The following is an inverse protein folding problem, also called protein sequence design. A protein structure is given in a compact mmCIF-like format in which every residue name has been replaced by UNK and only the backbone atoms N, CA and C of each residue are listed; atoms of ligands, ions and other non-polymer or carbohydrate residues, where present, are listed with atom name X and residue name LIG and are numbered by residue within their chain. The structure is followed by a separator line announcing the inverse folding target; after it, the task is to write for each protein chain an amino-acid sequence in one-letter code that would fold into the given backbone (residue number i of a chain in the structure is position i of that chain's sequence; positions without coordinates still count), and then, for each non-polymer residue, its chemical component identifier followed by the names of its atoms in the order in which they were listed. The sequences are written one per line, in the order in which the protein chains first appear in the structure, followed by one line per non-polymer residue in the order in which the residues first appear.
data_IF_523294071424
#
_entry.id   IF_523294071424
#
_cell.length_a   1.000
_cell.length_b   1.000
_cell.length_c   1.000
_cell.angle_alpha   90.00
_cell.angle_beta   90.00
_cell.angle_gamma   90.00
#
_symmetry.space_group_name_H-M   'P 1'
#
loop_
_entity.id
_entity.type
_entity.pdbx_description
1 polymer ?
#
# COMPACT_ATOMS: atom_id res chain seq x y z
N UNK A 1 18.34 4.93 4.34
CA UNK A 1 19.38 4.01 5.36
C UNK A 1 18.71 2.51 5.24
N UNK A 2 17.26 2.07 5.56
CA UNK A 2 16.76 0.94 5.54
C UNK A 2 16.54 0.75 4.24
N UNK A 3 15.93 0.98 2.88
CA UNK A 3 15.86 0.56 1.19
C UNK A 3 17.02 -0.08 1.04
N UNK A 4 18.29 0.30 1.25
CA UNK A 4 19.62 0.27 1.26
C UNK A 4 19.74 -0.84 1.80
N UNK A 5 19.42 -1.39 3.04
CA UNK A 5 19.88 -2.40 4.00
C UNK A 5 18.83 -3.77 3.09
N UNK A 6 17.88 -3.49 2.82
CA UNK A 6 16.73 -4.28 1.82
C UNK A 6 17.05 -4.48 0.92
N UNK A 7 17.61 -3.95 -0.01
CA UNK A 7 18.04 -4.01 -1.28
C UNK A 7 19.58 -4.94 -1.32
N UNK A 8 21.07 -4.68 -0.64
CA UNK A 8 21.77 -5.41 0.00
C UNK A 8 21.40 -6.59 0.15
N UNK A 9 20.42 -7.05 1.13
CA UNK A 9 20.38 -8.24 1.83
C UNK A 9 19.92 -9.32 0.58
N UNK A 10 18.94 -8.68 -0.64
CA UNK A 10 17.93 -9.17 -1.01
C UNK A 10 19.08 -9.52 -2.27
N UNK A 11 20.15 -8.80 -2.47
CA UNK A 11 21.45 -9.20 -3.69
C UNK A 11 21.66 -10.02 -3.07
N UNK A 12 22.20 -10.08 -2.03
CA UNK A 12 23.43 -10.75 -1.27
C UNK A 12 22.46 -12.64 -1.31
N UNK A 13 21.00 -12.87 -1.13
CA UNK A 13 19.93 -13.96 -1.68
C UNK A 13 19.94 -13.92 -3.10
N UNK A 14 20.18 -12.88 -3.58
CA UNK A 14 19.17 -13.36 -4.98
C UNK A 14 19.56 -14.10 -6.31
N UNK A 15 21.08 -15.21 -5.89
CA UNK A 15 20.92 -16.62 -6.60
C UNK A 15 20.22 -17.65 -5.68
N UNK A 16 19.75 -17.53 -4.79
CA UNK A 16 18.82 -18.67 -3.93
C UNK A 16 17.31 -17.87 -4.33
N UNK A 17 16.62 -17.10 -4.28
CA UNK A 17 15.78 -16.62 -4.29
C UNK A 17 15.37 -15.44 -5.82
N UNK A 18 15.71 -15.88 -7.00
CA UNK A 18 15.65 -14.68 -7.97
C UNK A 18 14.59 -14.28 -8.12
N UNK A 19 13.63 -14.80 -8.26
CA UNK A 19 11.78 -14.04 -8.24
C UNK A 19 11.73 -13.09 -7.23
N UNK A 20 11.86 -13.45 -6.19
CA UNK A 20 11.61 -12.71 -4.77
C UNK A 20 12.89 -11.39 -5.27
N UNK A 21 13.80 -11.41 -5.10
CA UNK A 21 15.02 -10.52 -5.29
C UNK A 21 14.65 -9.00 -6.16
N UNK A 22 14.13 -9.87 -7.23
CA UNK A 22 13.71 -8.86 -8.27
C UNK A 22 12.29 -8.34 -8.29
N UNK A 23 11.22 -8.98 -7.42
CA UNK A 23 9.97 -8.06 -7.20
C UNK A 23 10.34 -7.07 -5.82
N UNK A 24 11.39 -7.28 -4.85
CA UNK A 24 12.49 -6.79 -3.58
C UNK A 24 12.59 -5.52 -4.37
N UNK A 25 13.32 -5.52 -5.51
CA UNK A 25 13.85 -4.54 -6.73
C UNK A 25 12.72 -3.70 -7.38
N UNK A 26 11.95 -4.02 -7.64
CA UNK A 26 11.31 -3.19 -8.51
C UNK A 26 9.93 -2.70 -7.61
N UNK A 27 9.49 -3.35 -6.45
CA UNK A 27 8.42 -2.98 -5.56
C UNK A 27 8.57 -2.88 -4.39
N UNK A 28 9.37 -2.60 -4.08
CA UNK A 28 9.83 -1.79 -2.57
C UNK A 28 10.10 -0.36 -2.80
N UNK A 29 9.37 0.69 -1.48
CA UNK A 29 9.37 1.69 -1.53
C UNK A 29 9.55 2.09 -0.01
N UNK A 30 10.97 2.70 0.20
CA UNK A 30 11.46 2.22 1.38
C UNK A 30 11.27 1.48 2.44
N UNK A 31 10.25 1.14 3.19
CA UNK A 31 10.18 0.13 3.95
C UNK A 31 9.27 -0.68 3.70
N UNK A 32 8.06 0.16 2.45
CA UNK A 32 7.15 -1.04 2.09
C UNK A 32 7.00 -1.65 0.89
N UNK A 33 6.83 -3.44 0.80
CA UNK A 33 7.24 -3.86 -0.64
C UNK A 33 5.65 -4.24 -0.90
N UNK A 34 5.23 -4.08 -2.25
CA UNK A 34 3.91 -3.94 -2.14
C UNK A 34 3.97 -4.95 -3.69
N UNK A 35 3.76 -6.20 -3.93
CA UNK A 35 3.88 -7.18 -5.32
C UNK A 35 2.54 -7.72 -5.32
N UNK A 36 2.23 -7.33 -6.53
CA UNK A 36 1.17 -7.80 -7.71
C UNK A 36 1.62 -8.70 -7.97
N UNK A 37 0.83 -10.39 -8.24
CA UNK A 37 0.60 -11.15 -8.92
C UNK A 37 -1.10 -11.85 -9.64
N UNK A 38 -0.85 -12.53 -10.68
CA UNK A 38 -2.42 -12.78 -11.09
C UNK A 38 -2.19 -14.10 -10.41
N UNK A 39 -1.77 -15.01 -10.45
CA UNK A 39 -1.97 -16.38 -9.77
C UNK A 39 -1.75 -16.28 -8.57
N UNK A 40 -2.64 -17.33 -7.66
CA UNK A 40 -2.84 -17.35 -6.68
C UNK A 40 -1.92 -18.72 -5.70
N UNK A 41 -1.20 -19.21 -6.80
CA UNK A 41 -0.39 -20.81 -6.62
C UNK A 41 1.22 -19.76 -6.40
N UNK A 42 1.74 -18.59 -7.21
CA UNK A 42 2.56 -17.88 -7.40
C UNK A 42 2.50 -16.91 -6.11
N UNK A 43 1.44 -16.30 -5.85
CA UNK A 43 1.09 -15.13 -4.63
C UNK A 43 1.34 -16.16 -3.37
N UNK A 44 0.94 -17.24 -3.37
CA UNK A 44 1.15 -18.04 -2.12
C UNK A 44 3.25 -18.50 -1.91
N UNK A 45 3.78 -18.70 -3.15
CA UNK A 45 5.00 -18.11 -3.06
C UNK A 45 5.92 -18.20 -3.00
N UNK A 46 5.21 -17.09 -3.11
CA UNK A 46 6.09 -15.18 -3.15
C UNK A 46 5.85 -14.99 -1.56
N UNK A 47 4.79 -15.27 -1.17
CA UNK A 47 4.90 -14.69 0.26
C UNK A 47 5.84 -15.94 0.77
N UNK A 48 5.78 -17.21 0.58
CA UNK A 48 6.43 -18.06 1.34
C UNK A 48 8.21 -17.67 1.76
N UNK A 49 8.40 -17.47 0.26
CA UNK A 49 9.58 -17.53 -0.37
C UNK A 49 10.46 -16.28 0.39
N UNK A 50 9.44 -14.83 0.59
CA UNK A 50 9.67 -13.47 0.84
C UNK A 50 9.92 -13.47 2.34
N UNK A 51 9.66 -14.23 3.40
CA UNK A 51 8.94 -14.89 4.47
C UNK A 51 10.86 -15.31 4.90
N UNK A 52 10.90 -16.29 3.92
CA UNK A 52 12.16 -16.95 3.59
C UNK A 52 13.49 -16.58 4.17
N UNK A 53 13.59 -15.33 2.80
CA UNK A 53 14.44 -14.56 2.78
C UNK A 53 14.68 -13.53 3.74
N UNK A 54 13.39 -12.94 4.23
CA UNK A 54 13.77 -11.92 5.42
C UNK A 54 14.14 -12.48 6.79
N UNK A 55 13.81 -13.73 6.94
CA UNK A 55 14.10 -14.55 7.79
C UNK A 55 15.77 -14.93 8.01
N UNK A 56 16.48 -15.42 6.85
CA UNK A 56 17.73 -15.69 6.58
C UNK A 56 18.52 -14.19 6.46
N UNK A 57 17.97 -13.11 6.50
CA UNK A 57 18.38 -11.67 6.45
C UNK A 57 18.46 -10.97 7.86
N UNK A 58 17.75 -12.30 8.82
CA UNK A 58 17.39 -11.45 9.89
C UNK A 58 16.69 -10.02 10.27
N UNK A 59 15.76 -10.80 9.29
CA UNK A 59 14.66 -9.09 9.34
C UNK A 59 13.23 -9.90 9.10
N UNK A 60 11.78 -9.30 9.59
CA UNK A 60 11.26 -9.62 10.14
C UNK A 60 9.70 -8.51 9.51
N UNK A 61 8.83 -9.50 7.85
CA UNK A 61 7.95 -8.54 7.09
C UNK A 61 6.78 -8.48 8.88
N UNK A 62 6.33 -7.02 9.01
CA UNK A 62 4.95 -7.23 9.84
C UNK A 62 4.44 -6.18 9.04
N UNK A 63 2.79 -6.71 9.46
CA UNK A 63 1.67 -5.86 9.04
C UNK A 63 1.25 -6.48 7.58
N UNK A 64 1.59 -7.95 7.50
CA UNK A 64 0.88 -8.39 5.53
C UNK A 64 -0.94 -8.45 5.95
N UNK A 65 -0.57 -7.84 4.64
CA UNK A 65 -1.95 -7.42 3.98
C UNK A 65 -2.20 -8.24 2.53
N UNK A 66 -3.13 -8.55 2.11
CA UNK A 66 -3.44 -9.57 0.57
C UNK A 66 -4.98 -9.07 0.32
N UNK A 67 -5.26 -9.05 -0.89
CA UNK A 67 -6.84 -9.53 -1.44
C UNK A 67 -7.16 -11.28 -1.09
N UNK A 68 -5.94 -11.78 -1.07
CA UNK A 68 -6.37 -13.44 -1.02
C UNK A 68 -6.18 -13.85 0.28
N UNK A 69 -7.68 -14.60 0.72
CA UNK A 69 -8.08 -15.13 1.51
C UNK A 69 -6.88 -16.16 1.80
N UNK A 70 -6.73 -16.74 0.90
CA UNK A 70 -5.82 -17.97 0.98
C UNK A 70 -4.32 -17.86 1.49
N UNK A 71 -3.83 -16.62 1.29
CA UNK A 71 -2.38 -15.77 1.32
C UNK A 71 -2.59 -15.77 3.15
N UNK A 72 -3.47 -14.83 3.32
CA UNK A 72 -3.71 -14.60 5.06
C UNK A 72 -4.18 -15.35 5.68
N UNK A 73 -4.52 -16.93 5.58
CA UNK A 73 -4.90 -17.98 6.07
C UNK A 73 -3.96 -18.76 6.81
N UNK A 74 -2.68 -18.60 5.59
CA UNK A 74 -1.34 -19.18 5.99
C UNK A 74 -0.37 -18.23 6.69
N UNK A 75 -0.31 -16.84 6.76
CA UNK A 75 0.04 -15.63 8.05
C UNK A 75 -0.32 -15.86 8.89
N UNK A 76 0.92 -15.92 10.10
CA UNK A 76 0.56 -15.86 11.20
C UNK A 76 -0.13 -14.60 11.92
N UNK A 77 -1.03 -14.72 12.71
CA UNK A 77 -2.12 -13.65 13.01
C UNK A 77 -0.89 -12.37 13.65
N UNK A 78 -0.33 -12.80 14.55
CA UNK A 78 0.73 -11.88 14.96
C UNK A 78 1.42 -10.64 13.80
N UNK A 79 1.49 -11.35 12.81
CA UNK A 79 2.24 -10.54 11.29
C UNK A 79 1.44 -10.15 10.79
N UNK A 80 0.06 -10.17 10.79
CA UNK A 80 -1.04 -9.90 10.00
C UNK A 80 -0.96 -8.13 10.28
N UNK A 81 -1.99 -7.09 9.03
CA UNK A 81 -2.13 -5.59 9.18
C UNK A 81 -3.41 -5.66 9.65
N UNK A 82 -3.05 -5.39 11.60
CA UNK A 82 -4.85 -5.60 12.19
C UNK A 82 -5.20 -6.67 12.55
N UNK A 83 -7.05 -6.29 13.45
CA UNK A 83 -7.81 -7.72 12.96
C UNK A 83 -8.19 -8.07 11.98
N UNK A 84 -7.95 -8.92 11.05
CA UNK A 84 -8.40 -9.84 9.98
C UNK A 84 -9.46 -10.70 10.54
N UNK A 85 -10.59 -10.64 10.49
CA UNK A 85 -12.09 -11.42 10.39
C UNK A 85 -12.18 -11.71 9.16
N UNK A 86 -11.36 -13.44 8.86
CA UNK A 86 -11.24 -14.17 7.83
C UNK A 86 -12.57 -14.96 8.03
N UNK A 87 -13.55 -15.32 9.12
CA UNK A 87 -14.86 -15.50 9.07
C UNK A 87 -16.40 -14.40 8.13
N UNK A 88 -16.04 -13.11 8.77
CA UNK A 88 -17.05 -12.29 8.40
C UNK A 88 -16.22 -11.87 6.47
N UNK A 89 -14.99 -12.04 6.61
CA UNK A 89 -14.65 -11.70 5.49
C UNK A 89 -14.21 -9.77 5.48
N UNK A 90 -13.85 -9.59 6.26
CA UNK A 90 -13.91 -8.02 6.81
C UNK A 90 -12.43 -7.86 6.82
N UNK A 91 -11.40 -7.17 5.81
CA UNK A 91 -9.91 -6.86 5.81
C UNK A 91 -10.05 -5.62 5.97
N UNK A 92 -9.33 -5.63 7.66
CA UNK A 92 -9.04 -4.21 7.89
C UNK A 92 -8.31 -3.32 6.58
N UNK A 93 -8.60 -1.64 7.02
CA UNK A 93 -7.73 -0.82 5.55
C UNK A 93 -6.48 -0.47 6.13
N UNK A 94 -5.37 -0.48 5.74
CA UNK A 94 -4.70 -0.21 5.96
C UNK A 94 -3.89 1.24 5.20
N UNK A 95 -3.52 2.03 5.89
CA UNK A 95 -2.18 3.02 5.23
C UNK A 95 -1.00 2.50 4.12
N UNK A 96 -1.13 2.65 3.47
CA UNK A 96 -0.12 2.15 2.39
C UNK A 96 0.07 3.49 1.45
N UNK A 97 1.95 3.65 1.98
CA UNK A 97 2.61 4.69 1.19
C UNK A 97 1.61 5.99 1.17
N UNK A 98 0.76 6.20 2.57
CA UNK A 98 -0.27 7.18 3.05
C UNK A 98 -1.18 7.56 2.20
N UNK A 99 -1.31 6.14 1.23
CA UNK A 99 -2.94 6.49 1.20
C UNK A 99 -3.57 5.05 1.28
N UNK A 100 -4.94 5.29 1.93
CA UNK A 100 -5.83 3.72 2.21
C UNK A 100 -5.74 2.70 1.10
N UNK A 101 -5.47 1.07 1.56
CA UNK A 101 -6.14 0.25 0.83
C UNK A 101 -6.61 -0.71 1.38
N UNK A 102 -8.19 -0.81 0.45
CA UNK A 102 -8.63 -1.59 0.94
C UNK A 102 -8.84 -3.15 0.38
N UNK A 103 -8.02 -4.28 0.67
CA UNK A 103 -7.70 -5.02 0.42
C UNK A 103 -8.26 -6.38 -0.85
N UNK A 104 -9.51 -6.30 0.48
CA UNK A 104 -10.56 -7.04 -0.29
C UNK A 104 -11.17 -6.72 -1.64
N UNK A 105 -11.79 -5.55 -1.93
CA UNK A 105 -12.44 -4.98 -3.21
C UNK A 105 -11.07 -4.45 -3.84
N UNK A 106 -9.71 -4.58 -3.36
CA UNK A 106 -8.94 -4.33 -4.36
C UNK A 106 -8.74 -2.77 -4.85
N UNK A 107 -8.71 -2.06 -3.85
CA UNK A 107 -9.50 -0.23 -4.14
C UNK A 107 -8.37 0.40 -3.12
N UNK A 108 -8.55 1.40 -3.70
CA UNK A 108 -7.90 2.54 -2.95
C UNK A 108 -8.81 3.49 -2.75
N UNK A 109 -8.65 4.17 -1.38
CA UNK A 109 -9.32 5.17 -0.74
C UNK A 109 -8.47 6.06 -0.30
N UNK A 110 -9.47 7.31 -0.41
CA UNK A 110 -8.81 8.56 -0.02
C UNK A 110 -10.12 9.35 0.70
N UNK A 111 -9.25 10.02 1.65
CA UNK A 111 -10.12 10.45 3.02
C UNK A 111 -10.22 12.15 2.56
N UNK A 112 -11.51 12.66 2.55
CA UNK A 112 -11.64 14.00 2.26
C UNK A 112 -12.40 14.18 3.64
N UNK A 113 -11.85 15.00 4.85
CA UNK A 113 -12.19 15.51 5.55
C UNK A 113 -13.32 16.13 4.81
N UNK A 114 -14.97 16.06 5.68
CA UNK A 114 -16.13 16.63 5.54
C UNK A 114 -16.31 17.70 5.73
N UNK A 115 -15.84 18.95 4.91
CA UNK A 115 -16.50 19.93 4.97
C UNK A 115 -17.62 20.80 5.14
N UNK A 116 -18.44 21.17 5.65
CA UNK A 116 -19.31 22.02 5.50
C UNK A 116 -19.34 22.56 3.85
N UNK A 117 -20.89 22.11 3.35
CA UNK A 117 -21.18 22.81 1.71
C UNK A 117 -21.11 24.17 1.90
N UNK A 118 -20.55 25.01 1.68
CA UNK A 118 -20.24 26.85 1.99
C UNK A 118 -21.10 26.88 0.65
N UNK A 119 -22.04 27.73 0.85
CA UNK A 119 -23.07 28.41 0.09
C UNK A 119 -21.74 29.17 -1.16
N UNK A 120 -20.99 29.75 -0.47
CA UNK A 120 -19.69 31.00 -1.31
C UNK A 120 -18.36 29.86 -1.14
N UNK A 121 -17.76 29.93 -2.26
CA UNK A 121 -16.41 29.45 -2.86
C UNK A 121 -15.52 30.57 -3.07
N UNK A 122 -14.52 30.87 -1.82
CA UNK A 122 -13.53 31.52 -2.25
C UNK A 122 -11.92 31.30 -2.40
N UNK A 123 -11.38 31.31 -3.14
CA UNK A 123 -9.75 30.75 -3.44
C UNK A 123 -9.35 30.02 -1.74
N UNK A 124 -9.13 30.76 -0.72
CA UNK A 124 -8.91 29.95 0.69
C UNK A 124 -9.85 28.56 0.59
N UNK A 125 -11.21 28.68 0.75
CA UNK A 125 -11.44 27.87 1.34
C UNK A 125 -11.59 26.61 -0.02
N UNK A 126 -11.78 26.59 -1.10
CA UNK A 126 -10.98 25.75 -2.26
C UNK A 126 -9.37 25.07 -1.87
N UNK A 127 -8.93 25.81 -1.85
CA UNK A 127 -7.21 25.74 -1.54
C UNK A 127 -7.39 24.73 -0.09
N UNK A 128 -8.47 25.30 0.57
CA UNK A 128 -8.21 24.58 2.23
C UNK A 128 -8.79 22.88 1.85
N UNK A 129 -9.83 22.88 0.95
CA UNK A 129 -10.35 21.47 0.40
C UNK A 129 -8.97 20.75 -0.12
N UNK A 130 -8.90 21.66 -1.07
CA UNK A 130 -8.00 20.75 -1.76
C UNK A 130 -6.54 20.19 -0.88
N UNK A 131 -6.24 20.96 0.21
CA UNK A 131 -5.02 20.61 1.03
C UNK A 131 -5.37 19.40 1.57
N UNK A 132 -6.32 18.99 2.11
CA UNK A 132 -6.79 17.82 2.89
C UNK A 132 -7.29 16.55 1.68
N UNK A 133 -6.81 16.28 0.31
CA UNK A 133 -6.76 15.69 -0.23
C UNK A 133 -4.97 15.33 -0.56
N UNK A 134 -4.42 14.41 0.24
CA UNK A 134 -3.59 13.90 -0.05
C UNK A 134 -3.25 12.49 -0.50
N UNK A 135 -2.45 12.95 -2.23
CA UNK A 135 -2.56 12.52 -2.96
C UNK A 135 -0.80 12.11 -4.01
N UNK A 136 -0.07 11.16 -3.07
CA UNK A 136 1.37 11.45 -2.86
C UNK A 136 1.59 10.96 -4.96
N UNK A 137 0.61 10.25 -4.86
CA UNK A 137 1.34 8.92 -6.34
C UNK A 137 0.32 9.84 -7.75
N UNK A 138 -0.31 10.94 -7.60
CA UNK A 138 -1.45 11.60 -8.68
C UNK A 138 -2.28 10.67 -9.10
N UNK A 139 -2.59 9.92 -8.17
CA UNK A 139 -4.05 9.16 -8.82
C UNK A 139 -5.29 10.00 -8.54
N UNK A 140 -5.45 11.46 -7.92
CA UNK A 140 -6.36 12.37 -7.83
C UNK A 140 -5.58 13.56 -8.85
N UNK A 141 -4.93 13.82 -9.69
CA UNK A 141 -4.44 14.58 -10.57
C UNK A 141 -5.40 14.98 -11.50
N UNK A 142 -6.47 14.37 -12.09
CA UNK A 142 -7.75 14.38 -12.59
C UNK A 142 -8.53 15.26 -12.44
N UNK A 143 -9.21 15.10 -10.61
CA UNK A 143 -9.99 15.68 -9.74
C UNK A 143 -9.28 17.24 -9.24
N UNK A 144 -7.77 17.30 -8.91
CA UNK A 144 -7.15 17.85 -8.28
C UNK A 144 -7.38 19.47 -9.60
N UNK A 145 -6.57 18.91 -10.65
CA UNK A 145 -6.48 20.33 -11.63
C UNK A 145 -8.21 20.74 -11.82
N UNK A 146 -9.21 20.17 -12.10
CA UNK A 146 -10.52 21.12 -12.01
C UNK A 146 -10.34 21.76 -10.95
N UNK A 147 -10.28 21.16 -9.57
CA UNK A 147 -10.29 22.44 -8.38
C UNK A 147 -9.43 23.68 -8.96
N UNK A 148 -8.10 23.39 -9.45
CA UNK A 148 -7.23 24.46 -9.39
C UNK A 148 -7.52 25.54 -11.43
N UNK A 149 -8.32 25.09 -11.60
CA UNK A 149 -8.34 25.89 -13.05
C UNK A 149 -9.80 26.44 -12.43
N UNK A 150 -10.72 25.91 -11.58
CA UNK A 150 -11.63 26.91 -10.66
C UNK A 150 -11.46 27.81 -9.88
N UNK A 151 -10.12 27.92 -8.98
CA UNK A 151 -9.31 28.35 -8.42
C UNK A 151 -8.69 29.91 -8.81
N UNK A 152 -8.30 29.29 -10.25
CA UNK A 152 -7.80 30.20 -11.10
C UNK A 152 -8.49 31.38 -11.87
N UNK A 153 -9.98 31.32 -12.10
CA UNK A 153 -11.21 31.44 -12.54
C UNK A 153 -11.64 32.66 -11.42
N UNK A 154 -11.79 32.33 -10.37
CA UNK A 154 -12.04 32.76 -9.43
C UNK A 154 -11.07 34.33 -8.71
#
# INVERSE_FOLDING_TARGET
MAQFVTQERARKYAQKFLFVSEAVFEATYMDDTIISVVDEKVRIQLYKKTTLLWGLAGMFSQKWLSNSIEVLKITPENDCAGHINLDSGELSAMKTLGIVWKAKPDLFSFHSVATEVSTVYTKQILFKKTATLFDPLGILAPYIIRIKIVMQEL
#
